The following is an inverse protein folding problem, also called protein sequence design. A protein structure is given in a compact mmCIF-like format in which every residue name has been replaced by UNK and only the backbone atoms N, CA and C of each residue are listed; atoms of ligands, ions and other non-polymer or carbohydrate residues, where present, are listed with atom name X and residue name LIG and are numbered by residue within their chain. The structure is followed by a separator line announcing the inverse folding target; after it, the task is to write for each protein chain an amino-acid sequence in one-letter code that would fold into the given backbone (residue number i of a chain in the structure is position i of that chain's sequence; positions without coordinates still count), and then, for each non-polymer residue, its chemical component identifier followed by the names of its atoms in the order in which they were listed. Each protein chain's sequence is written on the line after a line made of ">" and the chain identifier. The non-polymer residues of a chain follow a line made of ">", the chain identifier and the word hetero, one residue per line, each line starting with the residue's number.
data_IF_646958897693
#
_entry.id   IF_646958897693
#
_cell.length_a   1.000
_cell.length_b   1.000
_cell.length_c   1.000
_cell.angle_alpha   90.00
_cell.angle_beta   90.00
_cell.angle_gamma   90.00
#
_symmetry.space_group_name_H-M   'P 1'
#
loop_
_entity.id
_entity.type
_entity.pdbx_description
1 polymer ?
#
# COMPACT_ATOMS: atom_id res chain seq x y z
N UNK A 1 34.82 -1.60 14.32
CA UNK A 1 33.39 -0.83 14.17
C UNK A 1 32.09 -1.72 14.71
N UNK A 2 31.31 -1.68 15.32
CA UNK A 2 30.05 -2.59 15.78
C UNK A 2 29.12 -1.72 14.34
N UNK A 3 28.43 -2.77 13.41
CA UNK A 3 27.41 -2.54 12.41
C UNK A 3 26.47 -2.87 13.16
N UNK A 4 26.22 -1.77 13.79
CA UNK A 4 24.61 -1.89 13.86
C UNK A 4 23.66 -2.39 13.11
N UNK A 5 23.08 -3.05 12.83
CA UNK A 5 22.13 -3.53 12.28
C UNK A 5 20.30 -2.47 12.28
N UNK A 6 20.01 -1.45 12.12
CA UNK A 6 19.24 -0.72 12.36
C UNK A 6 18.02 -1.89 11.14
N UNK A 7 17.18 -2.24 12.51
CA UNK A 7 16.42 -2.65 12.24
C UNK A 7 15.31 -2.09 12.26
N UNK A 8 14.84 -2.26 10.72
CA UNK A 8 13.47 -1.20 10.02
C UNK A 8 12.41 -1.71 10.93
N UNK A 9 11.92 -0.67 12.09
CA UNK A 9 11.03 -1.01 12.83
C UNK A 9 9.42 -1.08 11.85
N UNK A 10 9.61 -2.06 10.91
CA UNK A 10 7.92 -1.69 10.19
C UNK A 10 6.61 -1.85 11.33
N UNK A 11 6.31 -0.81 11.92
CA UNK A 11 5.69 -0.19 12.51
C UNK A 11 3.72 -0.53 11.77
N UNK A 12 3.68 -1.73 11.47
CA UNK A 12 2.74 -1.52 10.61
C UNK A 12 1.56 -0.90 11.03
N UNK A 13 0.53 -0.18 10.93
CA UNK A 13 -0.30 0.36 11.70
C UNK A 13 -1.93 -0.09 10.72
N UNK A 14 -2.23 -0.98 11.08
CA UNK A 14 -3.26 -1.05 10.25
C UNK A 14 -4.16 -0.53 11.42
N UNK A 15 -4.64 1.33 10.96
CA UNK A 15 -5.74 1.30 11.35
C UNK A 15 -6.90 1.44 10.91
N UNK A 16 -7.67 0.46 10.78
CA UNK A 16 -9.57 0.46 10.13
C UNK A 16 -10.08 1.36 11.64
N UNK A 17 -10.18 2.46 10.68
CA UNK A 17 -11.45 3.24 11.32
C UNK A 17 -12.93 2.38 11.17
N UNK A 18 -13.13 1.77 11.77
CA UNK A 18 -14.36 1.85 12.26
C UNK A 18 -15.44 2.78 12.75
N UNK A 19 -15.86 3.60 11.82
CA UNK A 19 -16.66 4.52 12.29
C UNK A 19 -18.46 4.44 11.11
N UNK A 20 -19.64 4.31 11.80
CA UNK A 20 -20.71 4.10 11.42
C UNK A 20 -20.42 5.29 10.44
N UNK A 21 -20.88 5.56 9.22
CA UNK A 21 -21.69 7.07 8.28
C UNK A 21 -20.72 7.82 8.08
N UNK A 22 -19.62 7.41 7.00
CA UNK A 22 -19.01 8.36 6.36
C UNK A 22 -18.15 8.19 5.40
N UNK A 23 -17.93 7.89 4.67
CA UNK A 23 -16.99 6.99 3.69
C UNK A 23 -15.56 8.10 4.14
N UNK A 24 -14.06 7.18 3.85
CA UNK A 24 -13.02 8.40 3.94
C UNK A 24 -11.92 7.09 3.73
N UNK A 25 -11.00 7.98 4.36
CA UNK A 25 -9.60 7.64 4.25
C UNK A 25 -9.09 6.84 5.33
N UNK A 26 -10.12 8.37 6.15
CA UNK A 26 -9.86 8.02 7.85
C UNK A 26 -8.76 9.41 8.20
N UNK A 27 -7.61 9.40 9.44
CA UNK A 27 -6.82 9.90 9.43
C UNK A 27 -5.44 9.35 10.42
N UNK A 28 -4.06 9.33 9.24
CA UNK A 28 -2.93 9.06 9.62
C UNK A 28 -2.48 9.67 10.67
N UNK A 29 -1.66 8.76 11.23
CA UNK A 29 -0.84 9.49 12.22
C UNK A 29 0.37 8.84 11.99
N UNK A 30 1.60 9.63 11.86
CA UNK A 30 3.13 9.21 11.12
C UNK A 30 3.71 9.20 12.33
N UNK A 31 4.89 8.39 11.80
CA UNK A 31 5.54 7.76 13.79
C UNK A 31 6.48 8.95 14.03
N UNK A 32 6.38 10.37 13.21
CA UNK A 32 6.82 11.98 14.58
C UNK A 32 5.44 12.29 15.20
N UNK A 33 4.53 11.22 14.86
CA UNK A 33 3.17 11.62 15.63
C UNK A 33 2.07 12.50 15.28
N UNK A 34 2.66 13.37 13.81
CA UNK A 34 1.68 14.34 13.11
C UNK A 34 0.30 13.55 12.45
N UNK A 35 -0.66 14.41 12.94
CA UNK A 35 -1.77 13.57 12.23
C UNK A 35 -2.72 14.59 11.21
N UNK A 36 -2.67 13.77 9.69
CA UNK A 36 -3.26 14.24 8.55
C UNK A 36 -4.92 13.42 8.67
N UNK A 37 -5.54 14.76 7.65
CA UNK A 37 -6.71 14.31 7.76
C UNK A 37 -7.34 14.00 6.87
N UNK A 38 -7.03 13.00 5.91
CA UNK A 38 -6.71 12.50 4.59
C UNK A 38 -8.28 12.03 3.95
N UNK A 39 -9.72 12.29 5.24
CA UNK A 39 -10.73 12.31 4.37
C UNK A 39 -11.42 13.74 3.96
N UNK A 40 -10.74 14.59 4.38
CA UNK A 40 -10.51 15.85 4.39
C UNK A 40 -9.98 16.73 2.73
N UNK A 41 -9.10 15.97 2.87
CA UNK A 41 -7.74 16.21 2.13
C UNK A 41 -8.14 15.89 0.56
N UNK A 42 -7.40 16.67 -0.40
CA UNK A 42 -7.30 16.09 -2.12
C UNK A 42 -7.67 15.16 -2.07
N UNK A 43 -7.88 14.18 -3.13
CA UNK A 43 -8.08 12.95 -3.72
C UNK A 43 -6.72 12.65 -4.94
N UNK A 44 -6.13 11.72 -5.07
CA UNK A 44 -5.27 11.54 -5.71
C UNK A 44 -4.22 11.32 -5.12
N UNK A 45 -2.91 12.25 -5.74
CA UNK A 45 -1.65 12.39 -5.22
C UNK A 45 -1.40 13.03 -4.52
N UNK A 46 -0.76 12.70 -3.04
CA UNK A 46 -0.89 13.63 -1.88
C UNK A 46 -0.08 13.24 -1.57
N UNK A 47 1.15 14.80 -1.25
CA UNK A 47 2.64 14.89 -0.68
C UNK A 47 1.80 15.78 0.58
N UNK A 48 2.35 14.96 2.20
CA UNK A 48 1.77 16.03 3.13
C UNK A 48 3.20 16.03 4.08
N UNK A 49 3.92 17.25 4.40
CA UNK A 49 4.76 17.93 5.31
C UNK A 49 4.68 17.37 6.65
N UNK A 50 5.03 16.87 7.63
CA UNK A 50 5.04 16.48 9.03
C UNK A 50 5.95 17.60 9.74
N UNK A 51 6.10 17.23 10.75
CA UNK A 51 7.24 17.77 11.76
C UNK A 51 7.97 17.26 11.31
N UNK A 52 8.52 15.97 11.31
CA UNK A 52 9.97 15.56 11.04
C UNK A 52 10.30 14.37 9.43
N UNK A 53 9.21 14.94 8.38
CA UNK A 53 9.11 13.88 7.56
C UNK A 53 7.99 14.41 6.53
N UNK A 54 7.59 13.65 5.43
CA UNK A 54 6.75 13.96 4.39
C UNK A 54 6.10 12.15 4.27
N UNK A 55 4.40 12.26 4.13
CA UNK A 55 3.86 11.15 3.82
C UNK A 55 3.11 11.66 2.23
N UNK A 56 3.69 10.50 1.16
CA UNK A 56 3.49 10.52 0.07
C UNK A 56 2.95 9.15 -0.20
N UNK A 57 1.46 9.40 -1.23
CA UNK A 57 0.27 8.46 -1.58
C UNK A 57 -0.28 8.66 -2.50
N UNK A 58 -1.29 7.69 -2.55
CA UNK A 58 -2.95 7.93 -3.34
C UNK A 58 -3.59 8.01 -2.25
N UNK A 59 -4.43 8.98 -2.19
CA UNK A 59 -5.40 8.88 -1.26
C UNK A 59 -6.90 9.17 -2.30
N UNK A 60 -7.99 8.10 -2.33
CA UNK A 60 -8.70 7.72 -2.97
C UNK A 60 -10.53 8.51 -1.92
N UNK A 61 -11.02 7.80 -2.66
CA UNK A 61 -12.56 8.22 -1.49
C UNK A 61 -12.31 7.65 -0.03
N UNK A 62 -12.40 6.21 -0.20
CA UNK A 62 -12.36 5.27 1.11
C UNK A 62 -10.91 4.62 1.13
N UNK A 63 -10.05 4.59 0.73
CA UNK A 63 -9.00 4.03 1.14
C UNK A 63 -7.70 5.45 0.62
N UNK A 64 -6.51 5.15 1.55
CA UNK A 64 -5.02 5.61 1.37
C UNK A 64 -4.21 4.21 1.25
N UNK A 65 -3.21 4.86 0.24
CA UNK A 65 -2.05 4.10 0.30
C UNK A 65 -0.42 4.92 0.10
N UNK A 66 0.88 4.39 0.65
CA UNK A 66 1.30 5.55 0.35
C UNK A 66 2.99 4.91 1.24
N UNK A 67 3.91 5.90 1.19
CA UNK A 67 5.06 5.93 2.04
C UNK A 67 4.96 6.89 2.84
N UNK A 68 5.53 6.77 4.14
CA UNK A 68 6.09 7.95 4.94
C UNK A 68 7.72 7.97 5.66
N UNK A 69 8.30 8.84 4.86
CA UNK A 69 9.91 9.53 5.35
C UNK A 69 10.33 10.22 5.88
N UNK A 70 11.11 10.34 7.20
CA UNK A 70 11.86 11.10 7.81
C UNK A 70 12.18 11.92 7.09
N UNK A 71 12.99 13.35 7.38
CA UNK A 71 13.93 14.03 7.08
C UNK A 71 15.20 13.67 6.90
N UNK A 72 16.16 12.92 7.92
CA UNK A 72 16.93 11.90 7.82
C UNK A 72 16.82 11.19 6.95
N UNK A 73 16.18 10.24 5.98
CA UNK A 73 15.66 9.21 5.55
C UNK A 73 16.09 8.07 5.74
N UNK A 74 15.95 7.67 6.91
CA UNK A 74 16.57 6.87 7.99
C UNK A 74 15.22 6.12 8.47
N UNK A 75 13.99 6.43 8.90
CA UNK A 75 12.83 5.54 9.02
C UNK A 75 12.12 6.01 8.10
N UNK A 76 11.64 4.41 7.66
CA UNK A 76 10.40 4.29 6.48
C UNK A 76 9.62 3.70 6.69
N UNK A 77 8.51 3.91 6.95
CA UNK A 77 6.89 3.59 6.89
C UNK A 77 5.90 2.86 5.77
N UNK A 78 5.68 1.75 5.02
CA UNK A 78 4.70 1.81 3.96
C UNK A 78 3.52 1.75 5.08
N UNK A 79 2.33 2.02 4.16
CA UNK A 79 0.95 2.10 5.08
C UNK A 79 -0.43 2.00 4.11
N UNK A 80 -1.39 0.99 4.15
CA UNK A 80 -2.61 1.35 3.34
C UNK A 80 -3.41 1.49 4.39
N UNK A 81 -4.64 2.50 4.58
CA UNK A 81 -5.44 2.25 5.24
C UNK A 81 -7.21 3.10 4.87
N UNK A 82 -8.24 2.98 5.42
CA UNK A 82 -9.58 3.31 4.79
C UNK A 82 -10.82 2.71 6.12
N UNK A 83 -11.62 3.15 4.87
CA UNK A 83 -13.23 2.37 5.72
C UNK A 83 -12.95 1.20 4.87
N UNK A 84 -13.14 0.39 5.73
CA UNK A 84 -13.53 -1.47 4.86
C UNK A 84 -14.84 -1.48 4.01
N UNK A 85 -14.97 -2.18 3.22
CA UNK A 85 -15.81 -2.52 2.35
C UNK A 85 -17.03 -3.10 2.59
N UNK A 86 -17.83 -2.94 1.95
CA UNK A 86 -19.47 -3.27 2.24
C UNK A 86 -20.04 -3.57 1.35
N UNK A 87 -21.06 -4.41 1.79
CA UNK A 87 -22.09 -4.68 0.31
C UNK A 87 -20.87 -5.38 -0.87
N UNK A 88 -19.70 -6.51 -0.40
CA UNK A 88 -19.33 -7.31 -1.29
C UNK A 88 -20.27 -7.73 -2.76
N UNK A 89 -19.68 -6.97 -3.61
CA UNK A 89 -20.17 -7.77 -5.10
C UNK A 89 -20.29 -9.34 -5.50
N UNK A 90 -20.66 -9.86 -6.13
CA UNK A 90 -20.30 -11.32 -6.91
C UNK A 90 -20.02 -11.30 -8.22
N UNK A 91 -19.20 -12.51 -8.21
CA UNK A 91 -18.64 -12.47 -9.23
C UNK A 91 -16.72 -11.97 -8.96
N UNK A 92 -16.33 -11.75 -10.18
CA UNK A 92 -15.07 -11.26 -10.30
C UNK A 92 -14.97 -9.67 -10.23
N UNK A 93 -13.74 -8.51 -9.95
CA UNK A 93 -13.32 -7.55 -10.20
C UNK A 93 -11.59 -7.56 -10.05
N UNK A 94 -11.39 -6.83 -11.07
CA UNK A 94 -10.06 -6.08 -11.36
C UNK A 94 -9.80 -4.50 -10.76
N UNK A 95 -8.77 -5.00 -9.93
CA UNK A 95 -8.57 -2.93 -9.48
C UNK A 95 -7.26 -2.53 -10.18
N UNK A 96 -7.30 -1.47 -10.83
CA UNK A 96 -5.94 -1.10 -11.32
C UNK A 96 -5.57 0.00 -10.90
N UNK A 97 -4.34 -0.07 -10.38
CA UNK A 97 -3.58 1.89 -9.95
C UNK A 97 -2.13 1.78 -10.11
N UNK A 98 -1.54 2.34 -9.18
CA UNK A 98 -0.20 2.66 -8.85
C UNK A 98 0.52 2.47 -7.71
N UNK A 99 1.69 2.23 -7.49
CA UNK A 99 2.51 1.57 -6.25
C UNK A 99 3.56 3.17 -6.02
N UNK A 100 3.42 3.07 -4.05
CA UNK A 100 4.65 4.28 -3.87
C UNK A 100 5.83 3.33 -3.01
N UNK A 101 7.40 3.72 -3.33
CA UNK A 101 7.82 2.58 -2.65
C UNK A 101 9.29 3.74 -2.60
N UNK A 102 9.85 3.25 -1.37
CA UNK A 102 11.39 4.55 -1.45
C UNK A 102 12.69 3.44 -2.76
N UNK A 103 13.15 4.42 -3.05
CA UNK A 103 14.20 3.73 -4.16
C UNK A 103 14.87 3.43 -3.40
N UNK A 104 15.61 2.08 -3.94
CA UNK A 104 16.77 1.75 -3.78
C UNK A 104 18.49 2.35 -4.43
N UNK A 105 17.84 3.10 -5.51
CA UNK A 105 18.87 3.25 -6.00
C UNK A 105 19.06 4.81 -5.40
N UNK A 106 17.94 5.87 -5.68
CA UNK A 106 18.14 7.46 -4.85
C UNK A 106 17.91 7.73 -3.24
N UNK A 107 17.46 6.60 -2.65
CA UNK A 107 16.80 6.71 -1.08
C UNK A 107 15.74 7.72 -1.05
N UNK A 108 15.08 8.17 -2.28
CA UNK A 108 13.78 8.96 -2.39
C UNK A 108 12.65 7.89 -2.32
N UNK A 109 11.37 9.02 -2.19
CA UNK A 109 10.13 7.86 -2.59
C UNK A 109 9.85 8.27 -3.56
N UNK A 110 9.69 7.29 -4.81
CA UNK A 110 9.29 7.15 -5.94
C UNK A 110 7.31 6.57 -6.28
N UNK A 111 7.28 6.91 -6.85
CA UNK A 111 5.94 6.62 -7.38
C UNK A 111 6.05 6.12 -8.80
N UNK A 112 5.04 5.14 -9.13
CA UNK A 112 4.44 4.84 -10.80
C UNK A 112 4.44 2.90 -10.68
N UNK A 113 5.12 2.12 -11.85
CA UNK A 113 4.12 1.13 -11.62
C UNK A 113 2.82 1.04 -11.87
N UNK A 114 1.89 -0.39 -12.46
CA UNK A 114 0.68 -0.71 -12.63
C UNK A 114 0.74 -1.70 -11.73
N UNK A 115 0.36 -1.57 -10.95
CA UNK A 115 -0.83 -2.47 -9.53
C UNK A 115 -2.22 -3.06 -10.33
N UNK A 116 -2.08 -4.28 -10.82
CA UNK A 116 -3.43 -4.94 -10.89
C UNK A 116 -3.95 -5.98 -9.63
N UNK A 117 -4.74 -6.18 -8.88
CA UNK A 117 -5.36 -6.63 -8.29
C UNK A 117 -6.55 -7.23 -8.84
N UNK A 118 -6.80 -8.61 -8.54
CA UNK A 118 -7.96 -9.61 -9.44
C UNK A 118 -8.46 -10.21 -8.03
N UNK A 119 -9.57 -9.89 -7.73
CA UNK A 119 -10.66 -10.47 -6.28
C UNK A 119 -11.55 -11.53 -7.23
N UNK A 120 -11.48 -12.62 -7.21
CA UNK A 120 -12.78 -13.47 -7.17
C UNK A 120 -13.74 -13.91 -5.80
N UNK A 121 -15.01 -12.81 -5.65
CA UNK A 121 -15.87 -12.85 -4.33
C UNK A 121 -16.16 -14.10 -4.63
N UNK A 122 -16.66 -15.05 -5.72
CA UNK A 122 -17.27 -16.31 -5.58
C UNK A 122 -16.28 -16.99 -4.80
N UNK A 123 -14.80 -17.43 -5.31
CA UNK A 123 -14.03 -18.37 -5.14
C UNK A 123 -13.61 -17.32 -4.30
N UNK A 124 -13.54 -16.16 -3.39
CA UNK A 124 -13.06 -15.86 -2.24
C UNK A 124 -10.98 -15.91 -2.29
N UNK A 125 -10.78 -15.64 -4.00
CA UNK A 125 -9.80 -15.89 -3.85
C UNK A 125 -8.95 -13.96 -4.18
N UNK A 126 -7.69 -13.88 -4.36
CA UNK A 126 -7.17 -13.22 -4.36
C UNK A 126 -5.64 -12.69 -4.80
N UNK A 127 -5.35 -12.45 -6.02
CA UNK A 127 -3.96 -12.69 -6.91
C UNK A 127 -3.57 -11.11 -7.28
N UNK A 128 -2.41 -10.88 -8.34
CA UNK A 128 -2.57 -9.73 -8.97
C UNK A 128 -0.63 -9.48 -9.68
N UNK A 129 -0.35 -8.66 -9.59
CA UNK A 129 1.27 -8.31 -10.25
C UNK A 129 1.20 -6.70 -10.01
N UNK A 130 2.61 -6.42 -9.62
CA UNK A 130 3.23 -4.85 -9.91
C UNK A 130 3.90 -4.60 -10.99
N UNK A 131 3.60 -4.59 -11.93
CA UNK A 131 4.54 -3.97 -13.17
C UNK A 131 4.89 -2.89 -13.25
N UNK A 132 6.33 -3.03 -13.55
CA UNK A 132 7.47 -1.47 -13.26
C UNK A 132 8.01 -1.23 -14.62
N UNK A 133 7.30 -1.93 -16.33
CA UNK A 133 8.32 -1.71 -17.11
C UNK A 133 8.13 -0.03 -17.52
N UNK A 134 9.58 0.23 -17.41
CA UNK A 134 10.25 1.77 -18.09
C UNK A 134 10.14 2.81 -16.69
N UNK A 135 10.65 1.98 -15.61
CA UNK A 135 10.95 3.27 -14.59
C UNK A 135 12.46 3.35 -15.14
N UNK A 136 12.96 4.94 -14.85
CA UNK A 136 13.94 5.15 -14.78
C UNK A 136 14.78 5.03 -13.45
N UNK A 137 13.93 4.26 -12.21
CA UNK A 137 14.81 4.92 -10.93
C UNK A 137 15.13 3.67 -10.64
N UNK A 138 15.68 2.81 -10.92
CA UNK A 138 16.39 1.72 -10.86
C UNK A 138 15.31 0.08 -10.37
N UNK A 139 14.41 0.20 -10.66
CA UNK A 139 13.36 -0.72 -9.83
C UNK A 139 12.84 -1.52 -11.83
N UNK A 140 13.46 -2.40 -11.67
CA UNK A 140 13.40 -3.97 -13.00
C UNK A 140 12.93 -5.05 -12.81
N UNK A 141 12.56 -5.22 -11.62
CA UNK A 141 11.26 -6.41 -11.54
C UNK A 141 9.96 -6.31 -11.32
N UNK A 142 9.38 -6.90 -11.87
CA UNK A 142 7.94 -6.99 -11.85
C UNK A 142 7.71 -7.65 -10.37
N UNK A 143 6.50 -7.52 -9.34
CA UNK A 143 6.05 -8.20 -8.53
C UNK A 143 4.74 -9.00 -8.62
N UNK A 144 5.09 -10.30 -8.33
CA UNK A 144 3.76 -10.98 -8.33
C UNK A 144 3.13 -11.33 -7.35
N UNK A 145 1.66 -11.08 -7.32
CA UNK A 145 1.09 -11.72 -6.13
C UNK A 145 0.30 -13.11 -5.89
N UNK A 146 0.78 -13.72 -5.08
CA UNK A 146 0.38 -15.42 -5.33
C UNK A 146 -0.69 -15.53 -4.70
N UNK A 147 -1.75 -16.29 -5.51
CA UNK A 147 -2.90 -16.76 -5.34
C UNK A 147 -3.26 -16.65 -4.03
N UNK A 148 -4.24 -15.56 -2.70
CA UNK A 148 -4.29 -16.25 -1.83
C UNK A 148 -5.95 -16.21 -1.55
N UNK A 149 -6.74 -16.56 -0.41
CA UNK A 149 -7.93 -16.47 0.30
C UNK A 149 -7.75 -15.14 0.85
N UNK A 150 -9.06 -14.65 0.16
CA UNK A 150 -10.12 -13.41 0.61
C UNK A 150 -11.02 -13.87 2.03
N UNK A 151 -10.18 -13.14 3.87
CA UNK A 151 -11.07 -13.48 4.56
C UNK A 151 -11.98 -11.93 4.40
N UNK A 152 -13.27 -12.04 4.32
CA UNK A 152 -13.89 -10.94 4.52
C UNK A 152 -13.82 -9.81 3.87
N UNK A 153 -12.84 -8.62 3.75
CA UNK A 153 -12.70 -7.55 3.28
C UNK A 153 -11.35 -7.72 3.39
N UNK A 154 -10.36 -8.61 3.45
CA UNK A 154 -8.43 -9.01 4.04
C UNK A 154 -8.28 -9.83 2.91
N UNK A 155 -6.80 -9.49 2.65
CA UNK A 155 -5.81 -10.54 2.37
C UNK A 155 -5.01 -10.36 2.88
N UNK A 156 -3.64 -11.60 2.56
CA UNK A 156 -2.96 -12.07 2.75
C UNK A 156 -2.21 -13.07 1.69
N UNK A 157 -0.76 -12.79 1.44
CA UNK A 157 -0.56 -13.97 0.98
C UNK A 157 1.05 -13.95 0.96
N UNK A 158 1.61 -14.84 -0.62
CA UNK A 158 3.20 -14.88 -1.02
C UNK A 158 3.25 -14.10 -1.94
N UNK A 159 4.38 -13.14 -1.78
CA UNK A 159 4.60 -12.40 -3.39
C UNK A 159 6.18 -12.31 -3.43
N UNK A 160 6.41 -12.31 -5.19
CA UNK A 160 8.10 -12.64 -5.19
C UNK A 160 8.00 -11.57 -6.66
N UNK A 161 9.55 -11.50 -6.52
CA UNK A 161 10.21 -11.14 -8.17
C UNK A 161 10.93 -12.26 -9.06
N UNK A 162 11.42 -11.88 -9.66
CA UNK A 162 12.79 -13.32 -10.24
C UNK A 162 13.74 -13.49 -9.17
N UNK A 163 13.86 -12.71 -7.96
CA UNK A 163 14.76 -12.70 -7.65
C UNK A 163 15.02 -12.85 -5.66
N UNK A 164 13.58 -12.66 -5.61
CA UNK A 164 13.47 -12.47 -4.18
C UNK A 164 11.79 -13.09 -3.95
N UNK A 165 11.79 -13.35 -2.47
CA UNK A 165 10.41 -13.60 -1.67
C UNK A 165 10.27 -12.95 -0.91
N UNK A 166 8.79 -12.63 -0.60
CA UNK A 166 7.75 -11.37 0.24
C UNK A 166 6.98 -11.82 0.92
N UNK A 167 6.03 -11.11 1.30
CA UNK A 167 4.86 -11.12 1.67
C UNK A 167 4.01 -10.19 1.06
N UNK A 168 2.71 -10.26 0.98
CA UNK A 168 1.81 -8.96 1.06
C UNK A 168 0.71 -9.35 1.44
N UNK A 169 -0.11 -8.00 2.01
CA UNK A 169 -1.27 -7.72 2.85
C UNK A 169 -2.10 -6.65 2.17
N UNK A 170 -3.34 -6.62 2.57
CA UNK A 170 -4.20 -5.50 1.77
C UNK A 170 -5.70 -5.71 2.31
N UNK A 171 -6.73 -5.00 2.02
CA UNK A 171 -8.01 -4.98 2.46
C UNK A 171 -8.96 -4.18 0.97
N UNK A 172 -10.27 -4.64 0.63
CA UNK A 172 -11.05 -3.81 0.05
C UNK A 172 -11.51 -2.70 0.87
N UNK A 173 -12.11 -1.50 0.07
CA UNK A 173 -12.40 -0.33 0.81
C UNK A 173 -13.77 0.19 -0.01
N UNK A 174 -14.65 1.01 0.95
CA UNK A 174 -15.95 1.46 0.03
C UNK A 174 -16.85 0.41 0.09
N UNK A 175 -18.15 1.42 -0.11
CA UNK A 175 -19.62 0.65 -0.57
C UNK A 175 -18.80 -0.47 -1.56
N UNK A 176 -19.48 -1.08 -1.69
CA UNK A 176 -19.65 -1.86 -3.08
C UNK A 176 -17.87 -2.48 -3.63
N UNK A 177 -17.10 -2.65 -2.37
CA UNK A 177 -15.35 -2.92 -2.55
C UNK A 177 -15.51 -2.05 -4.15
N UNK A 178 -14.77 -0.62 -3.99
CA UNK A 178 -15.01 0.17 -5.32
C UNK A 178 -13.65 0.07 -5.41
N UNK A 179 -12.40 -0.03 -4.04
CA UNK A 179 -10.88 0.54 -4.05
C UNK A 179 -10.72 -0.92 -2.96
N UNK A 180 -8.63 -0.95 -3.43
CA UNK A 180 -8.05 -1.62 -2.70
C UNK A 180 -6.95 -1.24 -3.29
N UNK A 181 -6.48 -1.31 -1.69
CA UNK A 181 -5.21 -1.37 -1.39
C UNK A 181 -4.51 -2.06 -0.08
N UNK A 182 -2.79 -1.65 -0.23
CA UNK A 182 -2.03 -2.96 0.59
C UNK A 182 -0.67 -2.73 0.13
N UNK A 183 0.34 -3.25 1.15
CA UNK A 183 1.60 -3.33 1.08
C UNK A 183 2.25 -5.19 1.08
N UNK A 184 3.70 -5.11 0.22
CA UNK A 184 4.46 -5.77 -0.21
C UNK A 184 5.14 -5.58 0.48
N UNK A 185 5.62 -6.85 0.95
CA UNK A 185 7.01 -6.91 1.94
C UNK A 185 8.14 -8.07 1.70
N UNK A 186 9.58 -7.31 1.60
CA UNK A 186 10.61 -8.29 1.11
C UNK A 186 11.69 -8.00 2.21
N UNK A 187 12.03 -9.25 3.44
CA UNK A 187 12.42 -9.24 4.57
C UNK A 187 13.88 -9.41 4.54
N UNK A 188 14.46 -9.86 2.92
CA UNK A 188 15.82 -9.58 2.51
C UNK A 188 16.23 -8.87 1.74
N UNK A 189 15.63 -7.99 1.03
CA UNK A 189 15.95 -6.48 0.17
C UNK A 189 14.87 -5.76 0.46
N UNK A 190 14.63 -4.81 1.28
CA UNK A 190 13.43 -4.12 1.63
C UNK A 190 13.33 -2.98 0.20
N UNK A 191 14.30 -2.53 -0.22
CA UNK A 191 14.41 -1.86 -1.70
C UNK A 191 13.16 -2.16 -2.49
N UNK A 192 12.39 -4.05 -2.03
CA UNK A 192 11.14 -4.04 -3.26
C UNK A 192 10.46 -3.76 -2.40
N UNK A 193 9.62 -3.42 -0.75
CA UNK A 193 8.59 -3.18 -0.22
C UNK A 193 8.03 -2.36 -0.57
N UNK A 194 6.51 -2.24 -1.04
CA UNK A 194 5.87 -0.61 -1.84
C UNK A 194 4.65 -0.95 -1.20
N UNK A 195 4.20 -0.11 -1.50
CA UNK A 195 2.60 0.39 -1.35
C UNK A 195 2.07 0.16 -2.38
N UNK A 196 0.91 -0.23 -2.75
CA UNK A 196 -0.10 -0.38 -3.54
C UNK A 196 -1.49 -0.29 -3.25
N UNK A 197 -2.27 0.43 -4.36
CA UNK A 197 -4.07 -0.07 -4.66
C UNK A 197 -4.25 0.23 -6.07
N UNK A 198 -5.61 0.29 -6.17
CA UNK A 198 -6.17 0.82 -7.49
C UNK A 198 -8.05 0.96 -6.97
N UNK A 199 -8.45 1.10 -8.19
CA UNK A 199 -9.52 1.49 -8.07
C UNK A 199 -10.46 0.24 -9.04
N UNK A 200 -11.72 -0.46 -8.70
CA UNK A 200 -12.27 -1.11 -9.11
C UNK A 200 -12.86 -1.03 -10.73
N UNK A 201 -12.18 -1.93 -11.72
CA UNK A 201 -12.93 -1.30 -12.94
C UNK A 201 -13.93 -2.43 -13.52
#
# INVERSE_FOLDING_TARGET
>A
MKKLFLCSIVSLSILLTACSGGGGSGSAQTPDASKIDLTNSPKGDVAVNTAAGTLYGKNQNDSFYGVWMDDAKTVKELRYQGTSATNLPSGSATYTGESYWVSGTTGEISKGGVSTLNVDFDRKAVDGKITYSLLNDGRVQDITLHSTALDGTKFNGNASTLLESGSYEGALFGNGAKEAAGIVNFPNNSSYNTSFGGVRY
#
